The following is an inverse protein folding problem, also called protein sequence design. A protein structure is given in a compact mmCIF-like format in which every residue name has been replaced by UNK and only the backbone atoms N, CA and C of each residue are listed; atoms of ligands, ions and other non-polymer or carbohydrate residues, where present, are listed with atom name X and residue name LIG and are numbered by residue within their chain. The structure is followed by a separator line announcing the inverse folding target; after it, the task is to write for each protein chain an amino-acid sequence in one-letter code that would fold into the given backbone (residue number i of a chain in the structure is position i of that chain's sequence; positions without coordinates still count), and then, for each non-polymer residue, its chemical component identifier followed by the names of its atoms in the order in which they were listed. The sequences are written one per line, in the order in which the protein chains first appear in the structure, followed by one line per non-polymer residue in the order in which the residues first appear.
data_IF_241991435152
#
_entry.id   IF_241991435152
#
_cell.length_a   1.000
_cell.length_b   1.000
_cell.length_c   1.000
_cell.angle_alpha   90.00
_cell.angle_beta   90.00
_cell.angle_gamma   90.00
#
_symmetry.space_group_name_H-M   'P 1'
#
loop_
_entity.id
_entity.type
_entity.pdbx_description
1 polymer ?
#
# COMPACT_ATOMS: atom_id res chain seq x y z
N UNK A 1 -4.10 16.36 12.13
CA UNK A 1 -4.33 15.02 12.60
C UNK A 1 -4.89 14.58 10.78
N UNK A 2 -4.06 13.48 10.90
CA UNK A 2 -4.64 12.32 9.84
C UNK A 2 -5.63 11.42 9.96
N UNK A 3 -6.19 10.66 8.98
CA UNK A 3 -7.30 9.39 8.71
C UNK A 3 -6.06 8.52 9.35
N UNK A 4 -7.20 7.60 10.33
CA UNK A 4 -6.49 6.33 11.44
C UNK A 4 -6.60 5.36 10.57
N UNK A 5 -5.71 4.59 10.50
CA UNK A 5 -6.34 2.89 10.18
C UNK A 5 -6.65 1.78 11.10
N UNK A 6 -7.25 0.74 10.74
CA UNK A 6 -8.30 0.24 11.61
C UNK A 6 -6.77 0.20 12.92
N UNK A 7 -5.50 -0.33 12.44
CA UNK A 7 -4.18 -1.00 13.52
C UNK A 7 -3.42 0.61 14.27
N UNK A 8 -4.42 1.81 14.09
CA UNK A 8 -3.77 3.24 14.61
C UNK A 8 -3.48 2.71 16.51
N UNK A 9 -4.93 2.16 17.10
CA UNK A 9 -4.04 2.30 18.79
C UNK A 9 -3.19 1.22 18.53
N UNK A 10 -2.85 0.14 17.85
CA UNK A 10 -2.13 -0.99 17.91
C UNK A 10 -0.55 -0.36 17.46
N UNK A 11 -0.67 0.13 16.59
CA UNK A 11 0.58 1.03 16.02
C UNK A 11 0.91 2.27 17.70
N UNK A 12 0.80 2.83 18.35
CA UNK A 12 1.18 3.22 19.19
C UNK A 12 0.99 3.10 20.53
N UNK A 13 0.23 1.23 20.74
CA UNK A 13 0.68 0.75 21.73
C UNK A 13 1.41 0.12 21.97
N UNK A 14 2.35 -0.30 20.68
CA UNK A 14 3.57 -0.76 20.55
C UNK A 14 4.89 0.18 20.32
N UNK A 15 4.66 1.59 20.72
CA UNK A 15 5.41 2.63 21.07
C UNK A 15 5.47 3.46 19.46
N UNK A 16 5.12 2.93 18.29
CA UNK A 16 5.36 3.52 16.80
C UNK A 16 5.56 4.86 16.87
N UNK A 17 6.48 5.76 16.62
CA UNK A 17 6.62 6.97 15.90
C UNK A 17 5.35 6.93 14.57
N UNK A 18 4.74 8.02 15.10
CA UNK A 18 3.36 7.97 13.84
C UNK A 18 3.80 9.37 13.72
N UNK A 19 3.73 9.62 11.80
CA UNK A 19 3.71 10.44 11.22
C UNK A 19 2.44 10.73 10.11
N UNK A 20 2.55 12.25 9.26
CA UNK A 20 1.45 12.32 8.35
C UNK A 20 2.20 11.55 7.17
N UNK A 21 1.44 10.46 6.21
CA UNK A 21 1.38 9.85 5.16
C UNK A 21 0.42 10.16 4.11
N UNK A 22 0.30 11.24 3.35
CA UNK A 22 -0.43 11.59 2.24
C UNK A 22 -1.93 11.16 2.93
N UNK A 23 -2.18 11.92 4.46
CA UNK A 23 -3.26 12.39 4.67
C UNK A 23 -4.20 11.45 5.64
N UNK A 24 -2.62 10.02 6.20
CA UNK A 24 -3.28 9.53 7.17
C UNK A 24 -2.13 9.25 8.18
N UNK A 25 -2.32 9.09 9.66
CA UNK A 25 -1.30 8.87 10.61
C UNK A 25 -0.84 7.39 10.91
N UNK A 26 0.52 7.25 9.51
CA UNK A 26 1.02 5.81 9.97
C UNK A 26 2.47 6.15 10.64
N UNK A 27 2.71 4.64 11.10
CA UNK A 27 3.75 4.54 11.65
C UNK A 27 5.16 4.63 11.01
N UNK A 28 5.85 5.24 11.19
CA UNK A 28 7.13 5.61 10.35
C UNK A 28 8.39 4.51 10.79
N UNK A 29 8.22 4.24 12.45
CA UNK A 29 9.18 3.25 12.89
C UNK A 29 9.00 2.26 14.30
N UNK A 30 9.36 1.21 14.63
CA UNK A 30 8.92 0.99 16.04
C UNK A 30 10.06 1.30 17.09
N UNK A 31 11.12 2.20 16.71
CA UNK A 31 12.52 2.20 17.94
C UNK A 31 13.51 2.68 16.66
N UNK A 32 13.68 1.50 15.55
CA UNK A 32 14.76 1.79 14.75
C UNK A 32 14.85 1.36 13.33
N UNK A 33 14.54 1.75 12.47
CA UNK A 33 14.21 1.16 11.05
C UNK A 33 15.25 0.94 10.23
N UNK A 34 16.88 0.82 10.91
CA UNK A 34 17.58 -0.07 10.28
C UNK A 34 17.54 -1.63 10.94
N UNK A 35 17.18 -1.71 12.18
CA UNK A 35 16.62 -3.17 12.80
C UNK A 35 15.62 -3.54 11.72
N UNK A 36 14.43 -3.02 12.12
CA UNK A 36 13.05 -3.19 10.89
C UNK A 36 13.40 -3.59 9.92
N UNK A 37 14.37 -2.93 9.36
CA UNK A 37 14.88 -3.31 7.77
C UNK A 37 15.71 -4.60 7.90
N UNK A 38 16.54 -4.65 8.80
CA UNK A 38 17.36 -6.39 8.65
C UNK A 38 16.22 -7.38 9.21
N UNK A 39 15.31 -6.97 9.90
CA UNK A 39 14.47 -7.90 10.46
C UNK A 39 13.47 -8.37 9.40
N UNK A 40 12.93 -7.50 8.46
CA UNK A 40 12.40 -8.14 6.67
C UNK A 40 13.49 -8.87 5.91
N UNK A 41 14.84 -8.50 6.16
CA UNK A 41 15.11 -9.05 5.35
C UNK A 41 15.89 -10.39 5.48
N UNK A 42 16.27 -10.84 7.29
CA UNK A 42 16.87 -11.86 7.53
C UNK A 42 15.47 -12.94 7.81
N UNK A 43 14.33 -12.20 8.54
CA UNK A 43 13.10 -13.14 9.04
C UNK A 43 12.27 -12.68 8.28
N UNK A 44 11.38 -12.12 8.62
CA UNK A 44 9.43 -11.53 8.61
C UNK A 44 9.40 -10.23 8.80
N UNK A 45 8.73 -9.17 8.30
CA UNK A 45 7.96 -7.89 8.69
C UNK A 45 6.40 -7.92 8.15
N UNK A 46 5.56 -7.32 8.92
CA UNK A 46 4.00 -7.10 8.91
C UNK A 46 4.17 -5.33 8.51
N UNK A 47 3.66 -5.19 7.57
CA UNK A 47 3.10 -3.59 7.17
C UNK A 47 1.89 -3.88 7.03
N UNK A 48 1.10 -2.27 7.98
CA UNK A 48 0.34 -1.69 7.85
C UNK A 48 -0.16 -1.10 6.19
N UNK A 49 -0.93 -1.88 5.22
CA UNK A 49 -1.19 -0.76 4.15
C UNK A 49 -2.69 -0.92 4.22
N UNK A 50 -3.46 -0.30 4.83
CA UNK A 50 -4.80 0.19 5.22
C UNK A 50 -5.11 1.53 4.60
N UNK A 51 -3.87 2.00 4.12
CA UNK A 51 -4.16 3.32 3.49
C UNK A 51 -4.43 3.17 1.91
N UNK A 52 -4.29 1.90 1.63
CA UNK A 52 -4.34 1.71 -0.21
C UNK A 52 -5.71 0.83 -0.11
N UNK A 53 -6.16 1.72 -1.97
CA UNK A 53 -7.11 1.15 -1.46
C UNK A 53 -7.45 0.11 -2.75
N UNK A 54 -7.66 -0.78 -2.84
CA UNK A 54 -8.26 -2.22 -3.75
C UNK A 54 -9.17 -1.97 -4.82
N UNK A 55 -9.06 -2.26 -5.62
CA UNK A 55 -10.04 -2.18 -6.90
C UNK A 55 -10.11 -3.52 -7.87
N UNK A 56 -11.31 -3.17 -7.79
CA UNK A 56 -11.98 -4.95 -8.77
C UNK A 56 -12.49 -4.58 -9.81
N UNK A 57 -11.89 -5.09 -11.00
CA UNK A 57 -12.39 -4.57 -12.01
C UNK A 57 -12.65 -5.79 -13.72
N UNK A 58 -14.29 -5.84 -13.94
CA UNK A 58 -14.59 -6.59 -14.35
C UNK A 58 -15.25 -6.33 -15.84
N UNK A 59 -15.43 -7.15 -17.08
CA UNK A 59 -14.87 -6.87 -17.83
C UNK A 59 -14.63 -7.11 -19.24
N UNK A 60 -14.55 -6.92 -20.54
CA UNK A 60 -13.79 -7.60 -21.59
C UNK A 60 -13.05 -6.31 -21.81
N UNK A 61 -13.21 -4.91 -21.38
CA UNK A 61 -12.28 -4.22 -21.94
C UNK A 61 -11.42 -3.60 -20.51
N UNK A 62 -11.59 -4.53 -19.61
CA UNK A 62 -10.97 -4.12 -18.49
C UNK A 62 -9.60 -3.80 -18.49
N UNK A 63 -8.68 -4.54 -19.46
CA UNK A 63 -7.38 -4.54 -19.36
C UNK A 63 -7.04 -3.50 -20.00
N UNK A 64 -7.18 -3.30 -21.43
CA UNK A 64 -7.46 -2.10 -21.93
C UNK A 64 -7.67 -0.58 -21.75
N UNK A 65 -8.31 -0.99 -20.33
CA UNK A 65 -8.88 0.34 -19.67
C UNK A 65 -7.95 1.02 -18.60
N UNK A 66 -7.45 -0.19 -17.62
CA UNK A 66 -6.47 -0.22 -16.71
C UNK A 66 -5.54 0.18 -17.50
N UNK A 67 -4.72 -0.38 -18.29
CA UNK A 67 -3.25 0.28 -19.22
C UNK A 67 -3.53 1.22 -19.37
N UNK A 68 -4.28 1.99 -19.77
CA UNK A 68 -4.64 3.50 -20.09
C UNK A 68 -4.38 4.61 -18.99
N UNK A 69 -4.94 3.76 -18.08
CA UNK A 69 -5.30 4.98 -16.60
C UNK A 69 -4.07 4.57 -15.36
N UNK A 70 -3.27 3.41 -15.82
CA UNK A 70 -2.26 2.85 -14.66
C UNK A 70 -1.19 3.19 -15.23
N UNK A 71 0.27 3.25 -14.14
CA UNK A 71 1.37 3.25 -14.03
C UNK A 71 2.07 1.97 -13.92
N UNK A 72 1.83 0.84 -14.79
CA UNK A 72 2.10 -0.11 -14.95
C UNK A 72 1.68 -1.03 -16.19
N UNK A 73 2.23 -2.08 -16.50
CA UNK A 73 2.37 -2.65 -17.65
C UNK A 73 1.09 -3.80 -17.31
N UNK A 74 -0.25 -3.57 -17.36
CA UNK A 74 -1.33 -4.52 -17.05
C UNK A 74 -1.44 -5.67 -17.74
N UNK A 75 -1.29 -6.08 -19.08
CA UNK A 75 -0.63 -7.64 -19.75
C UNK A 75 -0.15 -8.50 -18.60
N UNK A 76 0.23 -8.03 -17.53
CA UNK A 76 1.24 -8.87 -16.73
C UNK A 76 -0.17 -9.78 -15.61
N UNK A 77 -1.44 -8.82 -15.95
CA UNK A 77 -2.34 -9.64 -15.25
C UNK A 77 -3.27 -10.82 -16.32
N UNK A 78 -2.59 -11.46 -15.89
CA UNK A 78 -3.13 -13.21 -17.22
C UNK A 78 -4.92 -13.80 -16.13
N UNK A 79 -4.27 -13.86 -15.03
CA UNK A 79 -5.54 -14.94 -14.71
C UNK A 79 -6.58 -14.38 -13.72
N UNK A 80 -7.99 -14.31 -13.59
CA UNK A 80 -8.73 -13.92 -12.09
C UNK A 80 -8.08 -14.05 -11.14
N UNK A 81 -8.31 -13.08 -10.21
CA UNK A 81 -7.50 -13.08 -9.19
C UNK A 81 -6.16 -12.34 -8.81
N UNK A 82 -5.45 -11.79 -9.70
CA UNK A 82 -4.21 -11.13 -9.56
C UNK A 82 -4.71 -9.92 -9.69
N UNK A 83 -3.26 -9.53 -8.59
CA UNK A 83 -3.19 -8.11 -8.49
C UNK A 83 -2.43 -7.54 -8.18
N UNK A 84 -2.29 -6.35 -8.86
CA UNK A 84 -0.82 -5.79 -9.33
C UNK A 84 -0.39 -4.38 -8.59
N UNK A 85 0.40 -3.96 -8.03
CA UNK A 85 0.72 -2.62 -7.02
C UNK A 85 0.50 -1.60 -8.71
N UNK A 86 -0.04 -0.08 -8.20
CA UNK A 86 -0.04 0.84 -9.13
C UNK A 86 -0.20 1.91 -8.75
N UNK A 87 -0.65 3.43 -9.64
CA UNK A 87 -0.58 4.61 -9.56
C UNK A 87 -1.76 4.96 -10.54
N UNK A 88 -2.88 5.59 -9.99
CA UNK A 88 -3.31 6.09 -11.20
C UNK A 88 -3.24 7.55 -11.68
N UNK A 89 -2.73 7.86 -12.80
CA UNK A 89 -2.40 9.26 -12.89
C UNK A 89 -3.18 10.08 -13.73
N UNK A 90 -2.91 11.16 -13.62
CA UNK A 90 -3.51 12.53 -14.33
C UNK A 90 -2.66 12.45 -15.31
N UNK A 91 -3.16 12.85 -17.28
CA UNK A 91 -2.07 14.27 -17.87
C UNK A 91 -1.92 14.89 -17.62
N UNK A 92 -2.30 15.80 -16.27
CA UNK A 92 -1.67 17.25 -15.69
C UNK A 92 -0.65 16.74 -14.59
#
# INVERSE_FOLDING_TARGET
MGKKTPLFEKHEALGAKMADFGGWDMPIHYGSQIEEHHAVRHDAGVFDVSHMTVVELHGADGLSYLDRLLANDMSRLTISGQAMYSAMLSET
#
